data_IF_288573652709
#
_entry.id   IF_288573652709
#
_cell.length_a   1.000
_cell.length_b   1.000
_cell.length_c   1.000
_cell.angle_alpha   90.00
_cell.angle_beta   90.00
_cell.angle_gamma   90.00
#
_symmetry.space_group_name_H-M   'P 1'
#
loop_
_entity.id
_entity.type
_entity.pdbx_description
1 polymer ?
#
# COMPACT_ATOMS: atom_id res chain seq x y z
N UNK A 1 -2.04 4.67 -23.70
CA UNK A 1 -3.29 3.48 -22.88
C UNK A 1 -3.54 2.51 -23.72
N UNK A 2 -2.89 1.29 -22.87
CA UNK A 2 -2.87 0.04 -23.58
C UNK A 2 -4.08 -0.75 -22.08
N UNK A 3 -5.34 -0.71 -22.77
CA UNK A 3 -6.16 -2.07 -21.95
C UNK A 3 -5.52 -3.41 -22.17
N UNK A 4 -5.23 -3.84 -20.73
CA UNK A 4 -4.90 -5.20 -20.75
C UNK A 4 -6.51 -5.68 -20.62
N UNK A 5 -6.71 -6.86 -21.52
CA UNK A 5 -7.69 -7.60 -21.31
C UNK A 5 -7.37 -8.83 -20.24
N UNK A 6 -8.63 -9.45 -19.80
CA UNK A 6 -8.32 -10.19 -18.74
C UNK A 6 -8.37 -11.69 -19.56
N UNK A 7 -7.68 -12.53 -18.75
CA UNK A 7 -7.16 -14.15 -19.80
C UNK A 7 -8.31 -14.56 -19.84
N UNK A 8 -9.86 -14.45 -19.46
CA UNK A 8 -11.12 -14.90 -19.56
C UNK A 8 -12.14 -14.15 -19.99
N UNK A 9 -12.79 -14.71 -21.07
CA UNK A 9 -13.63 -14.32 -21.51
C UNK A 9 -14.73 -14.81 -21.68
N UNK A 10 -15.86 -13.55 -20.57
CA UNK A 10 -17.40 -14.36 -20.91
C UNK A 10 -18.20 -14.00 -21.88
N UNK A 11 -19.08 -14.60 -22.29
CA UNK A 11 -20.53 -14.41 -23.12
C UNK A 11 -21.29 -14.25 -22.49
N UNK A 12 -22.17 -13.08 -22.08
CA UNK A 12 -23.71 -12.79 -21.41
C UNK A 12 -24.44 -12.15 -22.66
N UNK A 13 -25.93 -12.54 -22.13
CA UNK A 13 -26.96 -12.11 -22.87
C UNK A 13 -27.86 -10.50 -21.73
N UNK A 14 -27.85 -9.45 -22.59
CA UNK A 14 -28.77 -8.49 -21.53
C UNK A 14 -30.28 -9.05 -21.54
N UNK A 15 -30.48 -8.86 -20.81
CA UNK A 15 -31.98 -9.01 -20.22
C UNK A 15 -33.07 -7.45 -20.08
N UNK A 16 -33.93 -7.92 -20.38
CA UNK A 16 -35.30 -6.60 -20.11
C UNK A 16 -35.62 -6.87 -18.58
N UNK A 17 -35.49 -6.15 -17.68
CA UNK A 17 -35.86 -5.82 -16.25
C UNK A 17 -37.03 -4.78 -16.17
N UNK A 18 -38.25 -4.52 -16.12
CA UNK A 18 -38.86 -4.17 -16.01
C UNK A 18 -38.77 -2.78 -17.25
N UNK A 19 -38.42 -1.43 -17.42
CA UNK A 19 -38.17 -0.70 -18.64
C UNK A 19 -36.74 -0.66 -18.66
N UNK A 20 -35.88 -1.26 -17.90
CA UNK A 20 -34.56 -0.89 -18.24
C UNK A 20 -34.04 -2.54 -18.91
N UNK A 21 -32.78 -2.15 -19.10
CA UNK A 21 -31.54 -3.43 -19.41
C UNK A 21 -30.94 -3.96 -18.28
N UNK A 22 -30.53 -5.10 -18.23
CA UNK A 22 -29.37 -5.38 -17.20
C UNK A 22 -28.38 -6.31 -17.82
N UNK A 23 -27.43 -6.31 -17.81
CA UNK A 23 -26.39 -7.02 -17.67
C UNK A 23 -25.82 -8.06 -16.33
N UNK A 24 -26.06 -9.26 -16.21
CA UNK A 24 -25.18 -9.56 -15.23
C UNK A 24 -24.07 -9.97 -15.69
N UNK A 25 -23.17 -9.51 -14.21
CA UNK A 25 -21.83 -9.48 -14.06
C UNK A 25 -21.54 -11.39 -13.75
N UNK A 26 -20.83 -11.96 -14.34
CA UNK A 26 -20.26 -13.14 -14.11
C UNK A 26 -19.70 -13.29 -12.34
N UNK A 27 -20.13 -14.67 -11.83
CA UNK A 27 -19.24 -14.48 -10.46
C UNK A 27 -17.65 -14.89 -10.33
N UNK A 28 -17.23 -15.04 -11.69
CA UNK A 28 -15.82 -15.04 -11.23
C UNK A 28 -15.47 -13.58 -11.42
N UNK A 29 -15.97 -12.88 -12.32
CA UNK A 29 -15.26 -11.11 -12.81
C UNK A 29 -16.09 -10.47 -11.16
N UNK A 30 -16.79 -10.42 -11.16
CA UNK A 30 -17.29 -10.02 -9.51
C UNK A 30 -16.70 -9.96 -8.62
N UNK A 31 -16.12 -11.82 -8.21
CA UNK A 31 -15.03 -11.87 -6.82
C UNK A 31 -13.99 -11.18 -7.61
N UNK A 32 -12.84 -11.81 -8.53
CA UNK A 32 -11.85 -10.90 -8.80
C UNK A 32 -11.50 -9.58 -8.95
N UNK A 33 -12.92 -8.95 -9.47
CA UNK A 33 -12.76 -7.28 -8.92
C UNK A 33 -13.61 -6.98 -8.13
N UNK A 34 -13.81 -7.56 -6.84
CA UNK A 34 -14.36 -7.39 -5.23
C UNK A 34 -15.71 -6.72 -5.62
N UNK A 35 -16.17 -6.49 -6.62
CA UNK A 35 -17.16 -5.80 -6.61
C UNK A 35 -18.54 -6.08 -5.78
N UNK A 36 -19.21 -5.31 -5.22
CA UNK A 36 -20.27 -5.52 -4.09
C UNK A 36 -21.32 -4.92 -4.56
N UNK A 37 -22.45 -5.41 -3.83
CA UNK A 37 -23.97 -4.97 -4.30
C UNK A 37 -23.83 -3.11 -3.72
N UNK A 38 -24.80 -2.14 -4.35
CA UNK A 38 -24.81 -1.05 -4.10
C UNK A 38 -23.81 -0.36 -4.51
N UNK A 39 -22.38 -0.54 -4.99
CA UNK A 39 -21.56 -0.03 -5.46
C UNK A 39 -21.67 0.70 -6.74
N UNK A 40 -21.43 2.13 -6.33
CA UNK A 40 -21.65 3.15 -7.61
C UNK A 40 -20.31 2.58 -8.71
N UNK A 41 -20.80 3.01 -9.61
CA UNK A 41 -19.89 2.58 -10.90
C UNK A 41 -20.29 3.84 -11.90
N UNK A 42 -19.31 4.01 -13.15
CA UNK A 42 -19.80 4.80 -14.25
C UNK A 42 -20.12 3.80 -14.92
N UNK A 43 -21.34 3.63 -15.97
CA UNK A 43 -21.61 3.30 -17.41
C UNK A 43 -21.04 4.20 -18.60
N UNK A 44 -19.78 3.68 -19.16
CA UNK A 44 -19.47 4.39 -20.39
C UNK A 44 -19.58 3.56 -21.81
N UNK A 45 -20.35 4.02 -23.01
CA UNK A 45 -20.24 4.15 -23.95
C UNK A 45 -19.08 4.35 -24.86
N UNK A 46 -18.98 3.34 -25.85
CA UNK A 46 -17.31 3.74 -26.48
C UNK A 46 -18.12 3.05 -27.83
N UNK A 47 -17.41 3.69 -28.87
CA UNK A 47 -17.56 2.90 -30.35
C UNK A 47 -15.88 3.64 -30.78
N UNK A 48 -15.85 2.55 -32.40
CA UNK A 48 -15.31 3.02 -33.06
C UNK A 48 -15.06 2.43 -34.50
N UNK A 49 -14.79 2.89 -35.67
CA UNK A 49 -15.33 2.68 -37.08
C UNK A 49 -14.25 2.41 -37.50
N UNK A 50 -13.49 1.20 -37.94
CA UNK A 50 -12.32 1.16 -38.91
C UNK A 50 -12.47 -0.38 -39.31
N UNK A 51 -12.64 -1.04 -40.45
CA UNK A 51 -13.45 -0.82 -41.37
C UNK A 51 -15.21 -1.25 -41.13
N UNK A 52 -15.23 -1.78 -40.06
CA UNK A 52 -16.43 -1.91 -39.06
C UNK A 52 -17.01 -0.97 -38.38
N UNK A 53 -18.09 -0.84 -37.90
CA UNK A 53 -19.02 -0.25 -36.75
C UNK A 53 -18.91 -1.59 -35.42
N UNK A 54 -17.83 -0.97 -34.54
CA UNK A 54 -17.71 -1.52 -33.48
C UNK A 54 -18.31 -0.94 -32.22
N UNK A 55 -19.12 -1.04 -31.57
CA UNK A 55 -19.92 -0.82 -30.06
C UNK A 55 -19.61 -1.47 -29.24
N UNK A 56 -18.99 -1.01 -27.98
CA UNK A 56 -18.86 -1.34 -26.42
C UNK A 56 -19.69 0.00 -24.71
N UNK A 57 -19.77 -1.26 -24.53
CA UNK A 57 -20.15 -0.28 -23.29
C UNK A 57 -19.53 -1.44 -22.02
N UNK A 58 -18.70 -0.12 -21.62
CA UNK A 58 -17.84 -0.81 -20.23
C UNK A 58 -18.37 0.04 -18.72
N UNK A 59 -17.81 -0.98 -17.70
CA UNK A 59 -18.38 -0.30 -16.32
C UNK A 59 -16.80 -0.01 -15.80
N UNK A 60 -16.75 1.31 -15.98
CA UNK A 60 -15.60 2.07 -15.07
C UNK A 60 -15.71 2.01 -13.60
N UNK A 61 -15.28 1.74 -12.73
CA UNK A 61 -15.18 1.19 -11.37
C UNK A 61 -14.45 1.97 -10.58
N UNK A 62 -13.81 3.03 -11.01
CA UNK A 62 -12.76 4.33 -10.49
C UNK A 62 -11.51 3.46 -10.45
N UNK A 63 -11.03 4.21 -8.87
CA UNK A 63 -9.38 3.51 -8.60
C UNK A 63 -9.73 2.97 -7.95
N UNK A 64 -8.80 1.41 -7.92
CA UNK A 64 -8.75 0.91 -6.31
C UNK A 64 -7.76 1.10 -5.16
N UNK A 65 -8.46 1.12 -4.22
CA UNK A 65 -7.78 1.43 -3.05
C UNK A 65 -7.41 0.18 -2.36
N UNK A 66 -6.28 0.09 -1.94
CA UNK A 66 -5.57 -0.68 -0.71
C UNK A 66 -5.61 -0.15 0.19
N UNK A 67 -5.69 0.27 1.73
CA UNK A 67 -5.32 0.41 2.42
C UNK A 67 -4.78 -0.68 3.53
N UNK A 68 -3.39 -0.68 3.93
CA UNK A 68 -3.07 -2.02 4.63
C UNK A 68 -2.57 -1.32 6.12
N UNK A 69 -3.02 -1.80 7.10
CA UNK A 69 -2.41 -1.62 8.19
C UNK A 69 -0.73 -1.89 8.66
N UNK A 70 0.40 -0.75 8.85
CA UNK A 70 1.07 -1.13 9.32
C UNK A 70 1.52 -0.51 10.56
N UNK A 71 2.69 -1.07 11.31
CA UNK A 71 2.91 -0.48 12.53
C UNK A 71 4.61 -0.03 12.32
N UNK A 72 4.78 1.06 12.70
CA UNK A 72 5.80 1.92 12.80
C UNK A 72 6.76 2.61 13.92
N UNK A 73 7.14 2.99 13.97
CA UNK A 73 8.40 3.92 15.36
C UNK A 73 8.78 5.34 14.58
N UNK A 74 8.83 6.11 15.54
CA UNK A 74 9.69 7.58 15.86
C UNK A 74 10.34 7.34 16.53
N UNK A 75 11.90 7.89 16.11
CA UNK A 75 12.88 8.66 17.33
C UNK A 75 12.72 10.06 16.87
N UNK A 76 13.52 10.84 18.22
CA UNK A 76 13.81 12.19 18.31
C UNK A 76 15.07 11.93 18.48
N UNK A 77 16.02 12.38 17.65
CA UNK A 77 17.59 12.54 18.60
C UNK A 77 17.36 14.26 18.02
N UNK A 78 18.18 14.76 19.53
CA UNK A 78 18.45 16.29 19.70
C UNK A 78 20.01 16.12 19.29
N UNK A 79 20.18 17.57 18.68
CA UNK A 79 21.16 18.15 18.21
C UNK A 79 21.98 17.29 17.56
N UNK A 80 22.18 16.75 16.66
CA UNK A 80 22.59 15.58 15.65
C UNK A 80 23.81 16.36 15.17
N UNK A 81 25.26 15.57 15.69
CA UNK A 81 26.48 15.75 15.00
C UNK A 81 26.33 16.09 13.39
N UNK A 82 27.07 16.69 12.94
CA UNK A 82 27.05 17.24 11.19
C UNK A 82 27.56 15.98 10.06
N UNK A 83 28.35 15.19 11.35
CA UNK A 83 29.03 14.17 11.01
C UNK A 83 28.37 12.77 10.75
N UNK A 84 27.10 13.01 11.27
CA UNK A 84 25.83 12.11 11.14
C UNK A 84 25.67 11.83 9.79
N UNK A 85 25.68 12.94 8.83
CA UNK A 85 24.88 13.24 7.19
C UNK A 85 26.12 12.94 6.47
N UNK A 86 25.90 12.49 5.39
CA UNK A 86 26.50 12.09 4.18
C UNK A 86 27.07 13.61 3.48
N UNK A 87 28.16 14.02 3.39
CA UNK A 87 28.53 15.22 2.80
C UNK A 87 27.69 15.52 1.74
N UNK A 88 27.65 17.25 1.69
CA UNK A 88 26.49 17.58 0.53
C UNK A 88 25.03 17.00 0.56
N UNK A 89 24.60 16.28 1.58
CA UNK A 89 22.96 15.28 1.38
C UNK A 89 22.49 15.58 2.70
N UNK A 90 21.37 15.62 2.68
CA UNK A 90 20.84 15.15 3.88
C UNK A 90 20.57 13.62 4.19
N UNK A 91 20.95 13.38 3.89
CA UNK A 91 21.19 11.53 4.19
C UNK A 91 21.88 11.01 4.48
N UNK A 92 21.48 10.08 5.94
CA UNK A 92 21.47 9.66 6.98
C UNK A 92 23.06 8.83 6.97
N UNK A 93 24.36 9.21 7.41
CA UNK A 93 25.31 7.99 7.25
C UNK A 93 24.91 6.77 8.37
N UNK A 94 24.06 6.28 8.94
CA UNK A 94 23.79 5.11 9.88
C UNK A 94 23.08 3.76 9.35
N UNK A 95 24.34 2.83 9.65
CA UNK A 95 24.24 1.58 9.38
C UNK A 95 23.27 1.24 9.86
N UNK A 96 22.95 1.36 11.31
CA UNK A 96 21.76 0.41 11.84
C UNK A 96 20.26 1.00 11.04
N UNK A 97 20.15 2.06 10.21
CA UNK A 97 18.82 2.30 10.08
C UNK A 97 19.10 1.48 8.31
N UNK A 98 20.33 1.09 8.14
CA UNK A 98 20.56 0.28 6.59
C UNK A 98 20.16 -1.33 7.08
N UNK A 99 20.53 -1.50 8.14
CA UNK A 99 20.32 -2.92 8.67
C UNK A 99 18.43 -3.11 8.74
N UNK A 100 18.26 -2.01 9.41
CA UNK A 100 16.84 -2.03 9.25
C UNK A 100 15.83 -2.21 8.25
N UNK A 101 16.51 -1.43 6.85
CA UNK A 101 16.06 -1.94 5.86
C UNK A 101 16.09 -3.07 4.97
N UNK A 102 17.21 -3.64 5.11
CA UNK A 102 17.74 -4.47 4.87
C UNK A 102 17.00 -5.98 5.27
N UNK A 103 16.83 -6.00 6.61
CA UNK A 103 16.67 -6.94 7.38
C UNK A 103 14.96 -7.49 7.91
N UNK A 104 14.81 -5.88 7.77
CA UNK A 104 13.16 -5.53 8.26
C UNK A 104 12.41 -4.91 7.14
N UNK A 105 12.90 -5.00 5.58
CA UNK A 105 12.36 -3.89 4.89
C UNK A 105 11.78 -3.16 5.72
N UNK A 106 11.65 -2.45 6.03
CA UNK A 106 11.29 -1.44 7.04
C UNK A 106 11.47 -0.14 5.69
N UNK A 107 10.74 0.69 5.23
CA UNK A 107 10.81 1.97 5.21
C UNK A 107 11.19 3.13 5.76
N UNK A 108 12.40 3.51 5.95
CA UNK A 108 12.71 4.39 7.09
C UNK A 108 12.75 6.02 5.87
N UNK A 109 12.62 7.13 6.64
CA UNK A 109 12.46 8.23 6.41
C UNK A 109 13.09 9.40 7.40
N UNK A 110 13.54 10.05 7.58
CA UNK A 110 14.30 10.83 8.30
C UNK A 110 13.51 12.63 7.74
N UNK A 111 13.82 13.14 8.48
CA UNK A 111 13.79 14.58 8.55
C UNK A 111 14.30 15.70 9.30
N UNK A 112 15.32 16.52 9.16
CA UNK A 112 15.85 17.55 10.34
C UNK A 112 15.28 18.91 10.24
N UNK A 113 14.59 19.09 11.64
CA UNK A 113 14.49 20.39 12.02
C UNK A 113 15.32 21.44 12.71
N UNK A 114 15.71 22.24 12.01
CA UNK A 114 16.90 22.77 13.29
C UNK A 114 18.03 22.20 13.86
N UNK A 115 17.50 21.88 15.30
CA UNK A 115 18.48 21.01 16.04
C UNK A 115 17.34 19.38 16.17
N UNK A 116 17.07 19.05 15.90
CA UNK A 116 15.98 17.98 15.80
C UNK A 116 15.96 17.06 14.39
N UNK A 117 16.50 15.99 14.76
CA UNK A 117 16.12 14.85 13.35
C UNK A 117 15.60 13.41 13.50
N UNK A 118 14.17 13.68 13.59
CA UNK A 118 13.40 12.82 13.09
C UNK A 118 13.65 11.53 12.02
N UNK A 119 13.84 10.60 12.91
CA UNK A 119 13.69 9.29 11.97
C UNK A 119 12.64 8.44 12.34
N UNK A 120 12.14 8.32 11.11
CA UNK A 120 10.36 7.33 11.06
C UNK A 120 10.78 6.04 10.31
N UNK A 121 10.59 4.85 11.08
CA UNK A 121 10.29 3.47 10.05
C UNK A 121 9.11 3.01 10.51
N UNK A 122 8.75 2.58 8.93
CA UNK A 122 7.31 1.85 8.82
C UNK A 122 7.63 0.66 8.45
N UNK A 123 7.34 -0.75 9.26
CA UNK A 123 7.72 -1.89 8.77
C UNK A 123 6.41 -2.49 7.47
N UNK A 124 6.91 -2.83 6.70
CA UNK A 124 6.10 -3.04 4.86
C UNK A 124 6.01 -4.25 4.88
N UNK A 125 5.20 -5.46 5.12
CA UNK A 125 5.50 -6.87 5.18
C UNK A 125 4.98 -7.60 3.33
N UNK A 126 4.90 -6.30 2.56
CA UNK A 126 3.87 -6.71 0.90
C UNK A 126 4.79 -7.00 0.29
N UNK A 127 6.08 -6.48 0.21
CA UNK A 127 7.02 -6.78 -0.79
C UNK A 127 7.17 -8.39 -0.97
N UNK A 128 7.15 -9.37 0.36
CA UNK A 128 7.16 -10.58 0.20
C UNK A 128 5.80 -11.30 1.23
N UNK A 129 5.54 -11.62 0.35
CA UNK A 129 4.32 -12.10 1.17
C UNK A 129 4.52 -13.26 2.45
N UNK A 130 5.94 -14.09 1.96
CA UNK A 130 6.22 -14.75 3.02
C UNK A 130 7.28 -14.15 4.82
N UNK A 131 7.30 -13.19 4.43
CA UNK A 131 7.89 -12.37 5.76
C UNK A 131 7.39 -11.75 6.87
N UNK A 132 7.33 -12.47 8.00
CA UNK A 132 6.70 -12.21 9.05
C UNK A 132 7.03 -10.89 9.08
N UNK A 133 6.08 -9.69 9.39
CA UNK A 133 6.28 -8.04 9.31
C UNK A 133 6.36 -8.02 10.91
N UNK A 134 6.97 -7.40 11.63
CA UNK A 134 7.32 -7.15 13.04
C UNK A 134 6.25 -6.29 13.22
N UNK A 135 5.55 -6.39 14.32
CA UNK A 135 4.25 -6.05 14.50
C UNK A 135 3.83 -6.08 16.45
N UNK A 136 3.29 -4.66 16.78
CA UNK A 136 3.10 -4.62 18.08
C UNK A 136 4.89 -4.40 19.07
N UNK A 137 4.80 -5.17 19.59
CA UNK A 137 5.41 -5.68 20.84
C UNK A 137 7.22 -5.39 20.10
N UNK A 138 7.01 -6.06 18.98
CA UNK A 138 8.43 -5.95 18.26
C UNK A 138 9.08 -5.27 17.45
N UNK A 139 7.36 -4.18 17.42
CA UNK A 139 8.03 -2.71 16.95
C UNK A 139 8.87 -2.28 17.89
N UNK A 140 8.18 -2.22 19.04
CA UNK A 140 8.75 -1.89 20.74
C UNK A 140 10.10 -2.15 21.04
N UNK A 141 10.06 -3.53 20.56
CA UNK A 141 11.42 -4.35 20.89
C UNK A 141 12.53 -3.16 19.86
N UNK A 142 12.34 -3.24 18.60
CA UNK A 142 13.20 -3.04 17.66
C UNK A 142 13.68 -1.67 17.85
N UNK A 143 12.45 -0.49 17.90
CA UNK A 143 12.61 0.70 18.24
C UNK A 143 13.70 0.87 19.35
N UNK A 144 13.46 0.34 20.66
CA UNK A 144 14.58 0.01 21.58
C UNK A 144 15.79 -0.02 21.40
N UNK A 145 16.21 -1.56 21.00
CA UNK A 145 17.03 -1.53 20.30
C UNK A 145 18.17 -0.35 19.65
N UNK A 146 16.77 0.04 18.44
CA UNK A 146 17.55 1.53 17.75
C UNK A 146 18.20 2.12 18.14
N UNK A 147 17.46 2.68 19.46
CA UNK A 147 17.80 4.03 20.21
C UNK A 147 18.73 3.62 21.00
N UNK A 148 19.15 2.35 21.28
CA UNK A 148 19.87 1.82 22.24
C UNK A 148 21.74 2.05 21.70
N UNK A 149 21.26 1.59 20.28
CA UNK A 149 22.57 1.64 19.28
C UNK A 149 23.11 2.77 19.27
N UNK A 150 22.19 4.04 18.44
CA UNK A 150 22.36 5.43 18.14
C UNK A 150 22.74 6.36 19.54
N UNK A 151 22.18 5.72 21.36
CA UNK A 151 23.03 6.26 22.08
C UNK A 151 24.17 5.89 22.45
N UNK A 152 24.88 4.61 22.14
CA UNK A 152 25.67 4.46 22.56
C UNK A 152 26.65 4.75 21.37
N UNK A 153 26.76 5.65 19.92
CA UNK A 153 27.21 5.81 19.17
C UNK A 153 27.21 7.55 19.74
N UNK A 154 26.65 8.08 20.68
CA UNK A 154 27.06 9.28 21.43
C UNK A 154 25.82 10.34 20.82
N UNK A 155 24.77 9.80 20.37
CA UNK A 155 23.50 10.29 19.88
C UNK A 155 22.36 10.51 21.13
N UNK A 156 22.13 11.83 20.97
CA UNK A 156 21.12 11.80 22.18
C UNK A 156 19.52 11.76 21.50
N UNK A 157 19.04 10.63 21.26
CA UNK A 157 17.54 10.30 21.71
C UNK A 157 17.12 10.63 22.54
N UNK A 158 16.01 11.45 22.33
CA UNK A 158 15.04 12.27 23.74
C UNK A 158 13.31 11.86 23.15
N UNK A 159 13.41 10.79 22.37
CA UNK A 159 11.91 10.24 22.34
C UNK A 159 12.06 9.57 21.84
N UNK A 160 11.09 7.97 22.02
CA UNK A 160 10.55 6.88 20.93
C UNK A 160 8.98 6.73 21.11
N UNK A 161 7.98 6.51 19.73
CA UNK A 161 7.16 6.48 20.05
C UNK A 161 7.20 5.53 18.61
N UNK A 162 5.60 4.43 19.25
CA UNK A 162 5.23 3.26 18.40
C UNK A 162 3.86 4.15 17.72
N UNK A 163 3.40 3.49 16.69
CA UNK A 163 1.97 3.84 16.19
C UNK A 163 2.09 3.27 15.03
N UNK A 164 0.47 3.02 15.07
CA UNK A 164 -0.17 2.54 13.55
C UNK A 164 -0.33 3.73 12.41
N UNK A 165 -0.07 2.86 11.35
CA UNK A 165 -0.53 4.00 10.27
C UNK A 165 -1.59 3.19 8.69
N UNK A 166 -2.16 3.40 8.17
CA UNK A 166 -2.77 2.50 6.80
C UNK A 166 -1.82 3.10 5.36
N UNK A 167 -0.97 2.28 5.12
CA UNK A 167 -0.65 2.48 3.82
C UNK A 167 -1.26 2.17 2.85
N UNK A 168 -1.05 3.63 2.13
CA UNK A 168 -2.33 3.43 1.00
C UNK A 168 -1.72 2.66 -0.80
N UNK A 169 -1.98 1.92 -0.88
CA UNK A 169 -1.45 0.66 -2.45
C UNK A 169 -2.09 0.95 -3.67
N UNK A 170 -1.59 0.54 -4.78
CA UNK A 170 -2.02 0.17 -5.85
C UNK A 170 -2.00 -1.25 -5.82
N UNK A 171 -2.51 -2.29 -6.12
CA UNK A 171 -2.47 -3.70 -5.97
C UNK A 171 -3.75 -4.14 -7.35
N UNK A 172 -3.41 -5.50 -7.77
CA UNK A 172 -4.27 -6.17 -8.62
C UNK A 172 -6.08 -6.85 -7.24
N UNK A 173 -6.88 -6.07 -7.81
CA UNK A 173 -7.72 -6.72 -6.78
C UNK A 173 -8.15 -8.15 -6.74
N UNK A 174 -7.37 -8.55 -8.16
CA UNK A 174 -7.49 -10.36 -7.75
C UNK A 174 -6.20 -11.37 -6.83
N UNK A 175 -5.24 -9.75 -6.52
CA UNK A 175 -4.25 -11.16 -5.79
C UNK A 175 -5.09 -11.06 -4.24
N UNK A 176 -5.76 -9.33 -3.78
CA UNK A 176 -6.54 -9.49 -2.93
C UNK A 176 -7.48 -10.42 -2.73
N UNK A 177 -8.70 -10.84 -3.62
CA UNK A 177 -9.46 -11.88 -3.20
C UNK A 177 -9.11 -12.99 -3.13
N UNK A 178 -7.64 -13.63 -3.83
CA UNK A 178 -7.09 -14.62 -3.87
C UNK A 178 -7.17 -15.53 -2.02
N UNK A 179 -6.81 -16.23 -1.69
CA UNK A 179 -6.74 -16.19 0.12
C UNK A 179 -5.92 -15.54 0.88
N UNK A 180 -4.05 -15.91 -0.17
CA UNK A 180 -3.50 -15.68 0.84
C UNK A 180 -3.36 -14.09 1.15
N UNK A 181 -3.68 -13.05 0.54
CA UNK A 181 -3.90 -11.29 1.09
C UNK A 181 -4.99 -11.53 2.15
N UNK A 182 -6.42 -12.37 2.51
CA UNK A 182 -7.39 -11.70 3.35
C UNK A 182 -6.61 -12.13 4.66
N UNK A 183 -5.77 -13.50 4.66
CA UNK A 183 -5.08 -13.81 5.96
C UNK A 183 -4.06 -12.55 6.59
N UNK A 184 -4.29 -11.30 5.75
CA UNK A 184 -3.50 -10.22 6.55
C UNK A 184 -4.52 -9.31 7.45
N UNK A 185 -4.96 -9.48 8.83
CA UNK A 185 -5.49 -8.80 9.39
C UNK A 185 -5.56 -7.18 9.30
N UNK A 186 -7.01 -6.71 8.94
CA UNK A 186 -7.25 -5.38 8.48
C UNK A 186 -7.14 -4.70 7.01
N UNK A 187 -6.77 -5.51 6.78
CA UNK A 187 -6.88 -5.19 5.15
C UNK A 187 -7.86 -4.61 4.06
N UNK A 188 -7.90 -3.25 3.93
CA UNK A 188 -8.88 -2.73 3.42
C UNK A 188 -9.06 -2.40 1.69
N UNK A 189 -10.24 -2.85 1.10
CA UNK A 189 -9.78 -2.54 0.00
C UNK A 189 -11.07 -1.91 -0.83
N UNK A 190 -11.24 -1.60 -1.67
CA UNK A 190 -12.38 -0.66 -2.27
C UNK A 190 -12.22 0.23 -3.47
N UNK A 191 -13.18 0.15 -4.19
CA UNK A 191 -13.22 1.40 -5.72
C UNK A 191 -14.09 2.66 -5.20
N UNK A 192 -13.01 3.48 -5.34
CA UNK A 192 -13.46 4.59 -5.29
C UNK A 192 -13.39 5.76 -6.81
N UNK A 193 -14.65 6.23 -7.03
CA UNK A 193 -14.89 6.86 -8.12
C UNK A 193 -14.35 8.33 -8.15
#
# INVERSE_FOLDING_TARGET
MEWHEDTTLFSATIRLSGRSLVLTIPKPLARRFMLKDGQKVTVVGMWKETPLFEGMIGIYLGRFKVAIPADGFELLVENPPKSLFIEGSENLKLQELQDLVTKYKCYVTHRVDEQELRIRGIFNGLNQPSMITPAGKDVERIAKDLMNKLSKKGLKVVGMKTFKVELERSMDPGLIARRGFKDIDGIKAEWVL
#
